data_IF_594490581425
#
_entry.id   IF_594490581425
#
_cell.length_a   1.000
_cell.length_b   1.000
_cell.length_c   1.000
_cell.angle_alpha   90.00
_cell.angle_beta   90.00
_cell.angle_gamma   90.00
#
_symmetry.space_group_name_H-M   'P 1'
#
loop_
_entity.id
_entity.type
_entity.pdbx_description
1 polymer ?
#
# COMPACT_ATOMS: atom_id res chain seq x y z
N UNK A 1 16.44 15.21 -8.19
CA UNK A 1 15.29 14.93 -7.56
C UNK A 1 14.68 15.71 -9.01
N UNK A 2 13.76 15.12 -9.57
CA UNK A 2 12.88 15.66 -11.01
C UNK A 2 11.71 15.83 -10.25
N UNK A 3 10.95 16.95 -10.82
CA UNK A 3 9.25 17.55 -10.65
C UNK A 3 8.38 16.78 -11.63
N UNK A 4 7.01 15.94 -11.56
CA UNK A 4 6.69 15.92 -12.28
C UNK A 4 4.86 16.70 -12.08
N UNK A 5 4.09 17.22 -12.87
CA UNK A 5 3.37 17.36 -12.84
C UNK A 5 1.87 17.17 -13.23
N UNK A 6 1.12 16.33 -12.75
CA UNK A 6 -0.04 15.45 -12.92
C UNK A 6 -1.49 16.60 -12.47
N UNK A 7 -2.39 16.60 -13.38
CA UNK A 7 -3.44 17.21 -13.88
C UNK A 7 -5.07 16.37 -13.35
N UNK A 8 -4.78 15.32 -13.50
CA UNK A 8 -6.30 14.17 -13.48
C UNK A 8 -5.69 13.49 -12.47
N UNK A 9 -6.80 13.31 -11.71
CA UNK A 9 -7.02 12.42 -10.21
C UNK A 9 -7.88 13.05 -9.13
N UNK A 10 -8.58 12.57 -8.22
CA UNK A 10 -8.90 13.17 -6.94
C UNK A 10 -8.77 12.86 -5.96
N UNK A 11 -8.58 14.00 -5.03
CA UNK A 11 -8.42 13.99 -3.33
C UNK A 11 -9.68 13.79 -2.89
N UNK A 12 -9.46 12.69 -1.76
CA UNK A 12 -10.44 12.29 -1.00
C UNK A 12 -9.95 12.79 0.15
N UNK A 13 -10.82 13.95 0.64
CA UNK A 13 -10.55 14.59 2.18
C UNK A 13 -10.91 13.67 3.33
N UNK A 14 -10.49 12.58 3.30
CA UNK A 14 -10.36 12.05 4.42
C UNK A 14 -10.06 12.10 6.34
N UNK A 15 -11.21 12.39 6.94
CA UNK A 15 -11.25 13.12 8.17
C UNK A 15 -9.68 12.41 9.07
N UNK A 16 -8.59 12.54 10.19
CA UNK A 16 -7.83 11.84 10.66
C UNK A 16 -6.77 11.63 10.34
N UNK A 17 -6.21 13.17 9.64
CA UNK A 17 -4.44 12.66 9.04
C UNK A 17 -3.80 12.94 10.85
N UNK A 18 -2.81 11.67 10.47
CA UNK A 18 -1.54 12.25 11.55
C UNK A 18 -0.91 13.67 12.05
N UNK A 19 -0.56 13.45 13.08
CA UNK A 19 0.04 14.63 14.20
C UNK A 19 1.42 14.34 13.56
N UNK A 20 2.12 15.67 13.27
CA UNK A 20 3.74 15.30 12.65
C UNK A 20 4.13 15.39 14.05
N UNK A 21 4.05 14.05 14.65
CA UNK A 21 5.06 13.79 15.80
C UNK A 21 5.00 12.19 16.14
N UNK A 22 6.61 11.41 15.70
CA UNK A 22 6.52 10.24 15.78
C UNK A 22 6.91 9.78 17.12
N UNK A 23 5.79 8.99 17.24
CA UNK A 23 6.24 7.83 18.47
C UNK A 23 7.15 6.52 18.49
N UNK A 24 8.25 6.56 18.92
CA UNK A 24 8.85 4.93 19.01
C UNK A 24 8.34 3.59 19.73
N UNK A 25 7.64 2.82 18.78
CA UNK A 25 7.43 1.54 19.42
C UNK A 25 8.24 0.86 19.55
N UNK A 26 9.34 0.93 20.47
CA UNK A 26 9.73 0.12 21.50
C UNK A 26 9.13 -0.90 22.34
N UNK A 27 9.17 -2.30 21.57
CA UNK A 27 8.76 -3.50 22.48
C UNK A 27 7.57 -4.21 22.07
N UNK A 28 7.86 -4.08 20.83
CA UNK A 28 6.33 -5.11 20.17
C UNK A 28 7.38 -6.21 19.92
N UNK A 29 6.29 -7.18 20.35
CA UNK A 29 7.23 -8.47 20.75
C UNK A 29 6.88 -9.88 19.19
N UNK A 30 5.94 -9.50 19.06
CA UNK A 30 5.28 -10.41 17.85
C UNK A 30 5.53 -9.44 16.92
N UNK A 31 5.72 -9.99 15.98
CA UNK A 31 5.97 -9.94 14.15
C UNK A 31 5.99 -11.05 13.14
N UNK A 32 4.92 -10.59 11.96
CA UNK A 32 5.02 -11.49 11.05
C UNK A 32 5.60 -11.30 9.46
N UNK A 33 5.88 -12.26 9.01
CA UNK A 33 6.15 -12.47 7.50
C UNK A 33 4.79 -12.83 6.98
N UNK A 34 4.42 -12.14 6.02
CA UNK A 34 3.54 -12.11 4.83
C UNK A 34 3.65 -12.83 3.80
N UNK A 35 3.74 -13.99 3.15
CA UNK A 35 4.07 -14.19 2.01
C UNK A 35 2.79 -14.05 0.67
N UNK A 36 1.85 -13.62 0.92
CA UNK A 36 0.52 -13.34 0.31
C UNK A 36 0.62 -12.13 0.21
N UNK A 37 1.10 -10.91 0.93
CA UNK A 37 1.52 -9.59 0.30
C UNK A 37 2.42 -9.63 -1.06
N UNK A 38 3.30 -10.58 -1.28
CA UNK A 38 4.42 -10.20 -2.43
C UNK A 38 3.78 -11.44 -3.24
N UNK A 39 3.19 -10.57 -4.43
CA UNK A 39 2.76 -10.89 -5.58
C UNK A 39 3.60 -11.74 -6.70
N UNK A 40 2.90 -13.31 -6.57
CA UNK A 40 3.93 -13.82 -7.37
C UNK A 40 4.83 -14.88 -6.75
N UNK A 41 4.95 -15.06 -5.36
CA UNK A 41 5.50 -15.56 -4.51
C UNK A 41 5.02 -16.53 -4.78
N UNK A 42 6.24 -17.77 -5.00
CA UNK A 42 5.20 -18.94 -4.17
C UNK A 42 6.40 -19.56 -2.80
N UNK A 43 5.70 -19.86 -1.97
CA UNK A 43 6.08 -19.89 -0.62
C UNK A 43 6.63 -21.73 -0.48
N UNK A 44 8.33 -21.73 0.22
CA UNK A 44 8.92 -22.78 0.22
C UNK A 44 9.16 -22.34 1.61
N UNK A 45 8.56 -22.87 3.27
CA UNK A 45 8.93 -22.28 3.78
C UNK A 45 10.28 -23.34 4.34
N UNK A 46 11.48 -22.80 5.31
CA UNK A 46 12.48 -23.17 5.60
C UNK A 46 12.59 -23.47 7.36
N UNK A 47 11.94 -23.11 8.53
CA UNK A 47 12.16 -23.04 9.44
C UNK A 47 10.53 -23.81 9.70
N UNK A 48 10.31 -24.03 11.03
CA UNK A 48 9.31 -24.68 12.10
C UNK A 48 9.52 -24.28 13.19
N UNK A 49 8.07 -23.84 13.78
CA UNK A 49 7.67 -23.66 15.05
C UNK A 49 8.62 -24.24 16.07
N UNK A 50 8.95 -23.51 16.77
CA UNK A 50 9.54 -23.19 18.12
C UNK A 50 11.28 -23.06 17.82
N UNK A 51 12.21 -22.88 16.39
CA UNK A 51 13.17 -22.87 15.65
C UNK A 51 13.11 -21.11 16.00
N UNK A 52 15.07 -20.88 16.27
CA UNK A 52 15.44 -19.87 16.78
C UNK A 52 15.89 -19.60 15.54
N UNK A 53 15.45 -18.01 15.00
CA UNK A 53 15.81 -16.91 14.08
C UNK A 53 16.69 -16.16 14.14
N UNK A 54 17.82 -15.20 13.52
CA UNK A 54 18.00 -14.11 13.13
C UNK A 54 17.65 -12.98 12.23
N UNK A 55 17.53 -12.02 12.58
CA UNK A 55 17.28 -11.13 11.62
C UNK A 55 17.85 -11.11 10.55
N UNK A 56 17.15 -10.95 9.30
CA UNK A 56 17.81 -11.06 7.91
C UNK A 56 17.83 -12.52 7.78
N UNK A 57 17.39 -13.40 8.52
CA UNK A 57 17.46 -14.52 8.26
C UNK A 57 16.53 -15.29 7.20
N UNK A 58 16.78 -16.14 5.98
CA UNK A 58 15.51 -16.52 5.18
C UNK A 58 14.63 -17.93 6.30
N UNK A 59 13.38 -17.08 6.34
CA UNK A 59 12.25 -18.11 6.91
C UNK A 59 10.94 -18.82 5.53
N UNK A 60 10.86 -17.68 4.10
CA UNK A 60 10.25 -18.27 3.44
C UNK A 60 10.96 -18.16 2.01
N UNK A 61 11.35 -19.07 1.14
CA UNK A 61 11.96 -18.58 0.03
C UNK A 61 11.19 -18.90 -1.40
N UNK A 62 11.48 -18.81 -2.19
CA UNK A 62 10.57 -18.75 -3.64
C UNK A 62 11.00 -19.91 -4.22
N UNK A 63 10.05 -21.22 -4.62
CA UNK A 63 10.21 -22.39 -5.50
C UNK A 63 10.84 -21.69 -6.37
N UNK A 64 10.76 -21.04 -7.15
CA UNK A 64 11.41 -21.03 -8.81
C UNK A 64 12.90 -20.01 -8.40
N UNK A 65 12.80 -19.42 -7.61
CA UNK A 65 14.04 -18.56 -7.94
C UNK A 65 14.73 -18.77 -6.04
N UNK A 66 15.64 -19.60 -6.11
CA UNK A 66 16.21 -19.76 -4.23
C UNK A 66 16.88 -18.87 -3.81
N UNK A 67 17.31 -17.20 -5.12
CA UNK A 67 17.95 -16.34 -4.43
C UNK A 67 16.84 -15.45 -3.85
N UNK A 68 15.23 -15.52 -4.29
CA UNK A 68 14.37 -14.70 -4.06
C UNK A 68 13.63 -15.37 -2.05
N UNK A 69 13.90 -14.62 -1.34
CA UNK A 69 13.56 -15.00 0.11
C UNK A 69 12.66 -13.97 0.75
N UNK A 70 12.70 -14.07 2.00
CA UNK A 70 11.12 -13.26 2.67
C UNK A 70 12.18 -13.19 4.03
N UNK A 71 12.70 -12.72 4.61
CA UNK A 71 13.48 -12.91 6.10
C UNK A 71 12.96 -12.68 7.16
N UNK A 72 13.59 -13.20 7.89
CA UNK A 72 12.89 -12.69 9.80
C UNK A 72 13.07 -11.30 9.71
N UNK A 73 12.15 -10.44 10.22
CA UNK A 73 12.22 -8.89 10.53
C UNK A 73 13.42 -8.60 11.75
N UNK A 74 13.24 -9.50 12.78
CA UNK A 74 13.44 -9.53 13.82
C UNK A 74 14.49 -11.47 14.40
N UNK A 75 15.54 -10.71 15.39
CA UNK A 75 15.78 -11.96 15.83
C UNK A 75 15.00 -12.83 16.98
N UNK A 76 14.49 -13.95 17.12
CA UNK A 76 13.52 -14.67 18.10
C UNK A 76 13.45 -15.85 17.63
N UNK A 77 12.61 -16.51 18.10
CA UNK A 77 11.89 -17.76 18.12
C UNK A 77 10.51 -17.78 16.90
N UNK A 78 10.42 -18.66 15.95
CA UNK A 78 9.32 -18.90 15.42
C UNK A 78 7.94 -19.49 16.49
N UNK A 79 7.72 -18.60 16.70
CA UNK A 79 6.29 -18.89 17.57
C UNK A 79 4.72 -19.57 17.11
N UNK A 80 4.70 -19.40 15.71
CA UNK A 80 3.21 -19.99 14.96
C UNK A 80 3.43 -19.99 13.62
N UNK A 81 2.83 -20.54 12.25
CA UNK A 81 3.25 -20.77 11.51
C UNK A 81 1.90 -21.02 10.64
N UNK A 82 1.03 -20.08 10.50
CA UNK A 82 -0.62 -19.78 10.36
C UNK A 82 -0.78 -20.16 8.51
N UNK A 83 -1.40 -21.04 8.27
CA UNK A 83 -1.96 -21.59 7.42
C UNK A 83 -3.16 -21.69 6.80
N UNK A 84 -3.85 -20.92 5.92
CA UNK A 84 -5.60 -20.61 5.23
C UNK A 84 -5.69 -22.16 5.02
N UNK A 85 -6.82 -22.04 3.91
CA UNK A 85 -7.42 -23.24 2.78
C UNK A 85 -6.60 -23.12 1.91
N UNK A 86 -6.43 -24.63 1.57
CA UNK A 86 -5.61 -25.56 1.14
C UNK A 86 -4.36 -25.61 1.04
N UNK A 87 -3.98 -25.20 2.78
CA UNK A 87 -2.49 -25.40 3.75
C UNK A 87 -1.66 -24.13 2.70
N UNK A 88 -2.28 -22.84 2.14
CA UNK A 88 -1.79 -21.76 1.83
C UNK A 88 -0.72 -20.91 2.85
N UNK A 89 0.17 -20.88 3.10
CA UNK A 89 0.96 -20.05 4.01
C UNK A 89 0.44 -18.75 4.12
N UNK A 90 -0.13 -18.61 5.27
CA UNK A 90 -0.40 -16.97 5.41
C UNK A 90 0.39 -16.32 6.56
N UNK A 91 0.96 -16.44 7.65
CA UNK A 91 2.09 -15.96 8.41
C UNK A 91 2.83 -16.61 8.80
N UNK A 92 4.14 -16.47 8.97
CA UNK A 92 4.82 -16.95 9.67
C UNK A 92 5.30 -15.51 10.95
N UNK A 93 4.94 -15.87 12.08
CA UNK A 93 5.07 -15.15 13.30
C UNK A 93 6.39 -15.61 14.07
N UNK A 94 6.72 -14.80 14.29
CA UNK A 94 8.20 -14.28 15.07
C UNK A 94 8.48 -13.68 16.47
N UNK A 95 8.46 -14.40 17.20
CA UNK A 95 8.46 -13.41 18.57
C UNK A 95 10.41 -13.04 18.94
N UNK A 96 9.61 -11.75 19.35
CA UNK A 96 11.36 -11.09 19.26
C UNK A 96 12.01 -11.97 20.45
N UNK A 97 13.29 -11.67 20.53
CA UNK A 97 14.35 -11.98 21.49
C UNK A 97 15.46 -10.57 21.24
N UNK A 98 15.90 -10.46 22.80
CA UNK A 98 17.27 -9.80 22.56
C UNK A 98 18.24 -9.88 21.66
N UNK A 99 18.84 -10.88 21.19
CA UNK A 99 20.02 -11.08 20.72
C UNK A 99 20.55 -9.85 20.18
N UNK A 100 21.94 -9.52 19.65
CA UNK A 100 22.56 -8.74 19.77
C UNK A 100 23.05 -9.61 18.18
N UNK A 101 23.27 -9.04 17.12
CA UNK A 101 24.11 -9.74 15.67
C UNK A 101 25.17 -8.90 15.45
N UNK A 102 26.37 -9.14 15.46
CA UNK A 102 26.97 -8.37 15.18
C UNK A 102 27.17 -8.22 13.73
N UNK A 103 27.45 -7.05 12.83
CA UNK A 103 26.92 -7.02 11.70
C UNK A 103 27.78 -6.49 10.92
N UNK A 104 27.94 -6.81 9.59
CA UNK A 104 29.77 -5.85 8.92
C UNK A 104 29.00 -5.52 7.82
N UNK A 105 29.71 -4.43 6.89
CA UNK A 105 29.12 -3.53 5.61
C UNK A 105 28.80 -4.39 4.58
N UNK A 106 27.65 -4.61 3.69
CA UNK A 106 27.64 -5.52 2.73
C UNK A 106 27.22 -5.01 1.45
N UNK A 107 27.56 -5.52 0.59
CA UNK A 107 27.09 -5.06 -0.74
C UNK A 107 25.54 -5.56 -0.99
N UNK A 108 25.05 -5.07 -1.77
CA UNK A 108 23.45 -5.21 -2.48
C UNK A 108 23.49 -6.27 -3.32
N UNK A 109 22.85 -7.72 -3.19
CA UNK A 109 23.12 -8.99 -4.17
C UNK A 109 21.66 -9.06 -3.96
N UNK A 110 21.59 -10.17 -5.15
CA UNK A 110 19.73 -10.56 -4.95
C UNK A 110 19.58 -11.40 -3.51
N UNK A 111 20.75 -11.84 -3.04
CA UNK A 111 20.55 -12.82 -2.07
C UNK A 111 21.09 -12.12 -0.64
N UNK A 112 20.47 -10.74 -0.29
CA UNK A 112 20.54 -9.89 0.47
C UNK A 112 18.77 -9.45 1.22
N UNK A 113 19.20 -9.67 2.50
CA UNK A 113 17.93 -9.80 3.06
C UNK A 113 16.95 -8.06 2.68
N UNK A 114 17.25 -6.84 2.12
CA UNK A 114 16.75 -6.09 1.77
C UNK A 114 16.33 -6.15 0.55
N UNK A 115 16.71 -7.53 -0.51
CA UNK A 115 16.05 -7.47 -1.87
C UNK A 115 14.67 -7.61 -1.94
N UNK A 116 13.91 -7.78 -1.37
CA UNK A 116 12.45 -7.70 -1.17
C UNK A 116 11.90 -6.74 -1.33
N UNK A 117 12.40 -5.68 -0.69
CA UNK A 117 12.07 -4.12 -0.86
C UNK A 117 11.98 -3.86 -2.39
N UNK A 118 12.53 -4.43 -3.10
CA UNK A 118 12.86 -3.85 -4.41
C UNK A 118 11.86 -4.23 -5.88
N UNK A 119 10.66 -3.90 -6.05
CA UNK A 119 9.74 -4.19 -6.70
C UNK A 119 9.95 -4.22 -8.39
N UNK A 120 8.80 -5.05 -8.83
CA UNK A 120 9.48 -5.13 -10.85
C UNK A 120 8.07 -5.18 -10.80
N UNK A 121 7.76 -4.12 -12.02
CA UNK A 121 6.90 -3.85 -12.92
C UNK A 121 7.03 -4.31 -14.47
N UNK A 122 6.08 -5.08 -15.02
CA UNK A 122 4.77 -4.93 -15.01
C UNK A 122 3.97 -5.60 -13.95
N UNK A 123 4.30 -6.76 -13.42
CA UNK A 123 3.71 -7.72 -12.50
C UNK A 123 3.63 -6.95 -10.76
N UNK A 124 4.33 -6.17 -10.57
CA UNK A 124 4.30 -6.09 -8.73
C UNK A 124 5.47 -7.18 -8.15
N UNK A 125 5.81 -8.09 -8.91
CA UNK A 125 6.64 -8.69 -8.09
C UNK A 125 7.79 -8.28 -7.38
N UNK A 126 8.50 -8.97 -6.55
CA UNK A 126 9.96 -8.75 -6.31
C UNK A 126 10.76 -9.36 -7.49
N UNK A 127 11.81 -8.01 -7.43
CA UNK A 127 12.74 -7.48 -8.90
C UNK A 127 13.39 -9.06 -9.30
N UNK A 128 13.66 -9.28 -10.50
CA UNK A 128 13.76 -10.72 -10.57
C UNK A 128 15.67 -10.31 -10.97
N UNK A 129 16.23 -11.03 -10.36
CA UNK A 129 18.00 -10.30 -10.39
C UNK A 129 18.69 -10.59 -11.83
N UNK A 130 17.66 -11.51 -12.88
CA UNK A 130 18.01 -11.61 -14.63
C UNK A 130 17.91 -10.83 -15.27
N UNK A 131 17.17 -9.79 -14.83
CA UNK A 131 16.48 -8.54 -15.32
C UNK A 131 16.99 -7.79 -15.69
N UNK A 132 17.01 -6.48 -16.26
CA UNK A 132 17.79 -5.56 -16.48
C UNK A 132 16.59 -3.96 -16.31
N UNK A 133 16.26 -3.67 -15.40
CA UNK A 133 15.43 -2.36 -15.72
C UNK A 133 15.72 -1.41 -16.96
N UNK A 134 14.68 -1.35 -17.30
CA UNK A 134 15.19 0.15 -18.10
C UNK A 134 15.14 1.78 -16.75
N UNK A 135 14.91 1.27 -16.15
CA UNK A 135 15.69 2.45 -14.64
C UNK A 135 14.62 1.92 -13.66
N UNK A 136 15.26 3.08 -12.49
CA UNK A 136 14.64 2.46 -10.99
C UNK A 136 13.93 3.79 -10.19
N UNK A 137 12.80 3.48 -10.08
CA UNK A 137 11.85 5.13 -9.84
C UNK A 137 11.61 4.82 -8.69
N UNK A 138 11.98 6.31 -7.66
CA UNK A 138 11.64 6.32 -6.12
C UNK A 138 10.06 7.39 -5.97
N UNK A 139 8.88 7.07 -5.72
CA UNK A 139 8.10 8.18 -5.61
C UNK A 139 9.09 8.81 -3.94
N UNK A 140 8.95 10.19 -4.18
CA UNK A 140 9.44 11.18 -2.83
C UNK A 140 8.18 11.67 -2.12
N UNK A 141 6.75 11.61 -3.19
CA UNK A 141 5.08 11.92 -2.17
C UNK A 141 4.14 10.55 -2.17
N UNK A 142 3.36 10.15 -1.33
CA UNK A 142 2.66 9.30 -1.27
C UNK A 142 1.27 10.35 -1.44
N UNK A 143 0.36 10.17 -2.54
CA UNK A 143 -1.10 11.25 -2.28
C UNK A 143 -2.43 10.14 -2.28
N UNK A 144 -1.85 9.25 -1.42
CA UNK A 144 -2.96 8.13 -1.12
C UNK A 144 -4.11 8.87 0.02
N UNK A 145 -5.08 8.75 0.60
CA UNK A 145 -5.52 9.75 1.88
C UNK A 145 -4.66 8.91 2.83
N UNK A 146 -4.85 9.82 3.77
CA UNK A 146 -4.08 9.50 4.84
C UNK A 146 -2.97 9.23 4.85
N UNK A 147 -2.10 9.13 3.66
CA UNK A 147 -0.47 8.81 3.29
C UNK A 147 0.19 9.29 4.20
N UNK A 148 1.33 9.01 4.79
CA UNK A 148 2.57 9.51 5.63
C UNK A 148 3.24 11.07 4.79
N UNK A 149 3.90 11.55 4.83
CA UNK A 149 4.57 12.70 4.39
C UNK A 149 6.30 11.80 4.74
N UNK A 150 6.71 11.86 3.44
CA UNK A 150 7.77 11.04 3.10
C UNK A 150 8.95 11.50 3.71
N UNK A 151 8.70 12.91 3.62
CA UNK A 151 10.26 13.84 4.20
C UNK A 151 10.11 13.72 5.32
N UNK A 152 9.46 14.12 5.91
CA UNK A 152 9.08 13.79 7.23
C UNK A 152 9.61 12.40 8.34
N UNK A 153 9.05 11.62 7.52
CA UNK A 153 9.51 10.07 7.87
C UNK A 153 11.05 9.99 7.59
N UNK A 154 11.64 10.53 6.23
CA UNK A 154 12.93 9.94 6.17
C UNK A 154 13.90 10.78 7.40
N UNK A 155 13.29 11.88 8.15
CA UNK A 155 14.19 13.12 8.35
C UNK A 155 15.04 12.40 9.77
N UNK A 156 16.28 13.12 9.67
CA UNK A 156 17.66 12.09 10.13
C UNK A 156 18.56 10.63 9.63
N UNK A 157 17.63 10.25 8.45
CA UNK A 157 17.88 9.35 7.78
C UNK A 157 18.88 9.53 5.99
N UNK A 158 18.92 10.52 6.04
CA UNK A 158 19.47 10.92 4.83
C UNK A 158 20.45 10.99 4.31
N UNK A 159 21.63 10.35 4.81
CA UNK A 159 23.25 9.69 4.99
C UNK A 159 22.69 7.90 4.40
N UNK A 160 21.65 7.24 4.89
CA UNK A 160 21.42 5.97 4.60
C UNK A 160 20.68 5.98 3.18
N UNK A 161 19.55 7.21 3.13
CA UNK A 161 18.94 6.93 1.85
C UNK A 161 20.33 7.58 0.83
N UNK A 162 20.76 8.61 0.64
CA UNK A 162 22.04 8.51 -0.18
C UNK A 162 22.74 7.01 -0.40
N UNK A 163 23.23 6.84 0.47
CA UNK A 163 24.23 5.20 0.48
C UNK A 163 23.09 4.46 -0.55
N UNK A 164 21.66 3.98 -0.05
CA UNK A 164 20.73 3.42 -1.28
C UNK A 164 20.49 3.93 -2.29
N UNK A 165 20.41 4.84 -2.62
CA UNK A 165 20.51 5.27 -3.98
C UNK A 165 21.89 5.08 -4.64
N UNK A 166 23.17 5.11 -3.86
CA UNK A 166 24.01 4.91 -4.25
C UNK A 166 24.15 3.27 -4.58
N UNK A 167 23.85 2.50 -3.56
CA UNK A 167 23.66 0.97 -4.31
C UNK A 167 22.89 0.31 -5.03
N UNK A 168 21.30 0.91 -5.34
CA UNK A 168 20.86 1.08 -6.43
C UNK A 168 21.32 1.12 -7.93
N UNK A 169 21.96 2.51 -8.12
CA UNK A 169 22.31 3.17 -9.13
C UNK A 169 23.58 2.13 -9.71
N UNK A 170 24.02 1.00 -9.26
CA UNK A 170 24.73 -0.26 -9.59
C UNK A 170 23.96 -1.05 -10.88
N UNK A 171 23.00 -1.26 -10.66
CA UNK A 171 22.02 -1.63 -11.35
C UNK A 171 21.28 -0.80 -12.87
N UNK A 172 20.92 0.43 -12.59
CA UNK A 172 20.29 0.94 -13.84
C UNK A 172 20.05 2.62 -12.65
N UNK A 173 19.64 3.30 -13.67
CA UNK A 173 19.80 4.64 -13.91
C UNK A 173 18.54 4.85 -12.33
N UNK A 174 18.78 5.71 -11.48
CA UNK A 174 18.21 6.20 -10.29
C UNK A 174 17.18 7.17 -10.49
N UNK A 175 15.78 7.26 -10.05
CA UNK A 175 14.92 8.49 -10.47
C UNK A 175 14.00 8.52 -9.10
N UNK A 176 14.49 10.05 -8.60
CA UNK A 176 13.60 10.08 -7.63
C UNK A 176 12.81 11.03 -7.99
N UNK A 177 11.31 10.97 -7.84
CA UNK A 177 10.61 11.99 -8.56
C UNK A 177 9.71 12.34 -7.19
N UNK A 178 9.58 13.70 -7.16
CA UNK A 178 8.06 14.57 -6.87
C UNK A 178 7.37 14.92 -7.34
N UNK A 179 6.23 13.58 -7.62
CA UNK A 179 5.25 14.45 -8.58
C UNK A 179 4.15 15.24 -7.83
N UNK A 180 3.38 16.32 -8.08
CA UNK A 180 2.75 17.26 -7.74
C UNK A 180 1.14 17.07 -8.23
N UNK A 181 0.60 17.13 -8.15
CA UNK A 181 -0.93 17.24 -8.25
C UNK A 181 -2.49 15.93 -7.61
N UNK A 182 -3.52 15.99 -7.48
CA UNK A 182 -4.04 14.87 -6.80
C UNK A 182 -3.55 13.35 -7.00
N UNK A 183 -4.42 13.06 -6.02
CA UNK A 183 -4.06 11.49 -6.29
C UNK A 183 -5.05 11.04 -7.06
N UNK A 184 -3.70 10.32 -8.27
CA UNK A 184 -2.75 9.48 -7.80
C UNK A 184 -1.41 9.58 -8.07
N UNK A 185 -1.16 11.18 -8.27
CA UNK A 185 0.08 11.86 -8.58
C UNK A 185 1.78 11.06 -8.38
N UNK A 186 1.47 10.61 -6.77
CA UNK A 186 2.13 10.29 -5.80
C UNK A 186 2.54 8.65 -6.07
N UNK A 187 1.58 7.85 -6.43
CA UNK A 187 1.80 6.30 -7.55
C UNK A 187 2.81 5.84 -8.33
N UNK A 188 3.23 5.08 -8.25
CA UNK A 188 4.89 4.74 -8.79
C UNK A 188 4.48 4.75 -10.29
N UNK A 189 3.22 4.14 -10.20
CA UNK A 189 2.40 3.40 -11.69
C UNK A 189 2.42 4.94 -12.54
N UNK A 190 1.78 6.07 -12.19
CA UNK A 190 1.36 7.15 -12.80
C UNK A 190 2.92 7.83 -12.67
N UNK A 191 3.81 7.78 -12.00
CA UNK A 191 5.38 8.38 -11.96
C UNK A 191 6.14 7.64 -13.64
N UNK A 192 5.70 6.62 -13.44
CA UNK A 192 6.63 5.74 -14.80
C UNK A 192 5.99 5.70 -15.97
N UNK A 193 4.26 5.75 -16.07
CA UNK A 193 3.53 5.87 -16.94
C UNK A 193 4.13 7.30 -18.23
N UNK A 194 4.24 8.24 -16.72
CA UNK A 194 4.40 10.10 -16.97
C UNK A 194 5.50 9.87 -17.75
N UNK A 195 7.13 9.36 -17.42
CA UNK A 195 8.20 9.16 -17.80
C UNK A 195 8.80 7.91 -18.69
N UNK A 196 8.69 6.80 -18.38
CA UNK A 196 8.80 5.34 -19.23
C UNK A 196 8.24 4.56 -18.88
N UNK A 197 6.72 4.70 -19.92
CA UNK A 197 5.77 3.81 -20.50
C UNK A 197 6.30 2.38 -20.52
N UNK A 198 5.74 1.38 -19.62
CA UNK A 198 6.54 -0.17 -20.02
C UNK A 198 5.56 -0.92 -21.15
N UNK A 199 6.71 -1.50 -22.32
CA UNK A 199 5.96 -2.23 -23.08
C UNK A 199 5.79 -3.63 -22.60
N UNK A 200 5.18 -4.40 -23.31
CA UNK A 200 5.67 -6.28 -23.71
C UNK A 200 7.56 -6.48 -23.43
N UNK A 201 7.41 -7.17 -22.20
CA UNK A 201 9.22 -7.43 -22.65
C UNK A 201 10.11 -6.81 -21.61
N UNK A 202 9.39 -5.14 -21.44
CA UNK A 202 10.70 -4.30 -20.43
C UNK A 202 10.16 -4.37 -19.12
N UNK A 203 10.99 -3.70 -18.38
CA UNK A 203 11.01 -4.06 -17.03
C UNK A 203 11.87 -2.70 -16.28
N UNK A 204 10.77 -2.14 -15.08
CA UNK A 204 11.21 -1.07 -14.57
C UNK A 204 11.39 -1.38 -12.84
N UNK A 205 12.24 -1.39 -12.13
CA UNK A 205 12.01 -1.45 -10.65
C UNK A 205 11.59 -0.11 -10.16
N UNK A 206 10.69 -0.67 -9.04
CA UNK A 206 9.91 0.34 -8.22
C UNK A 206 11.01 -0.10 -6.22
N UNK A 207 10.90 1.25 -6.19
CA UNK A 207 11.30 1.20 -4.41
C UNK A 207 10.72 2.44 -3.54
N UNK A 208 10.46 2.08 -2.49
CA UNK A 208 9.90 2.66 -1.55
C UNK A 208 10.74 3.96 -1.30
N UNK A 209 10.47 4.73 -0.78
CA UNK A 209 11.85 6.00 -0.41
C UNK A 209 11.97 5.97 1.30
N UNK A 210 11.72 5.01 1.97
CA UNK A 210 11.88 4.66 3.15
C UNK A 210 12.70 3.54 2.92
N UNK A 211 12.24 2.12 2.06
CA UNK A 211 13.49 1.16 1.57
C UNK A 211 14.53 1.19 0.97
N UNK A 212 14.47 2.19 0.12
CA UNK A 212 16.07 3.01 0.00
C UNK A 212 16.84 2.99 1.12
N UNK A 213 16.43 4.24 2.24
CA UNK A 213 17.06 4.04 3.36
C UNK A 213 17.48 2.86 4.22
N UNK A 214 16.22 1.80 3.67
CA UNK A 214 17.18 0.53 4.63
C UNK A 214 17.73 -0.46 3.95
N UNK A 215 18.13 -0.02 2.83
CA UNK A 215 18.49 -0.59 1.73
C UNK A 215 19.91 -0.64 1.66
N UNK A 216 20.11 1.63 2.20
CA UNK A 216 21.53 2.32 2.50
C UNK A 216 21.86 1.69 3.46
N UNK A 217 21.18 1.98 4.58
CA UNK A 217 21.57 1.04 6.07
C UNK A 217 22.14 -0.26 5.93
N UNK A 218 21.54 -1.11 5.64
CA UNK A 218 22.42 -2.15 5.25
C UNK A 218 23.67 -2.82 4.27
N UNK A 219 23.76 -1.45 3.42
CA UNK A 219 25.15 -1.14 2.42
C UNK A 219 26.28 -1.05 3.83
N UNK A 220 25.92 0.24 4.50
CA UNK A 220 26.89 1.09 5.21
C UNK A 220 27.28 0.38 6.82
N UNK A 221 25.98 -0.31 7.09
CA UNK A 221 26.29 -0.98 8.34
C UNK A 221 26.02 -2.85 8.52
N UNK A 222 25.33 -3.53 7.23
CA UNK A 222 24.72 -4.78 7.63
C UNK A 222 23.57 -5.06 8.27
N UNK A 223 23.75 -3.94 9.29
CA UNK A 223 21.99 -4.39 9.83
C UNK A 223 20.96 -4.59 9.45
N UNK A 224 20.38 -5.61 9.39
CA UNK A 224 19.23 -6.03 8.27
C UNK A 224 17.91 -5.09 9.59
N UNK A 225 17.80 -4.18 9.63
CA UNK A 225 16.22 -4.02 9.91
C UNK A 225 15.27 -3.14 9.58
N UNK A 226 14.48 -3.29 8.88
CA UNK A 226 12.95 -3.30 8.15
C UNK A 226 12.24 -2.31 8.98
N UNK A 227 13.04 -0.89 9.13
CA UNK A 227 11.96 -0.21 9.98
C UNK A 227 11.35 1.02 9.09
N UNK A 228 10.39 1.28 9.19
CA UNK A 228 9.48 2.60 8.48
C UNK A 228 8.97 3.17 9.52
N UNK A 229 8.43 4.30 9.78
CA UNK A 229 7.45 5.64 9.90
C UNK A 229 6.24 5.33 9.46
N UNK A 230 4.98 5.00 9.48
CA UNK A 230 3.97 4.97 9.55
C UNK A 230 3.02 5.64 9.80
N UNK A 231 1.64 6.47 9.11
CA UNK A 231 1.07 7.33 9.34
C UNK A 231 -0.17 6.20 10.37
N UNK A 232 -0.56 6.66 11.18
CA UNK A 232 -2.03 6.01 11.69
C UNK A 232 -2.63 7.01 11.70
N UNK A 233 -3.91 7.02 11.46
CA UNK A 233 -4.88 8.12 11.09
C UNK A 233 -6.41 7.30 10.91
N UNK A 234 -7.38 8.49 10.40
CA UNK A 234 -8.51 8.00 9.85
C UNK A 234 -10.07 8.56 10.74
N UNK A 235 -11.00 8.50 10.47
CA UNK A 235 -12.30 9.34 11.05
C UNK A 235 -12.51 8.39 12.59
N UNK A 236 -12.12 6.93 12.59
CA UNK A 236 -12.50 6.23 13.83
C UNK A 236 -11.07 6.21 14.91
N UNK A 237 -10.39 6.79 14.34
CA UNK A 237 -8.74 7.00 15.40
C UNK A 237 -8.83 8.07 16.88
N UNK A 238 -9.04 7.83 17.96
CA UNK A 238 -8.57 8.63 18.91
C UNK A 238 -7.41 9.66 18.73
N UNK A 239 -6.23 9.60 18.41
CA UNK A 239 -4.78 9.82 18.42
C UNK A 239 -4.05 9.37 17.13
N UNK A 240 -4.62 10.72 16.07
CA UNK A 240 -3.86 10.04 14.68
C UNK A 240 -2.29 10.17 15.03
N UNK A 241 -0.97 9.65 14.85
CA UNK A 241 0.15 9.81 14.51
C UNK A 241 0.83 9.10 13.77
N UNK A 242 2.71 9.64 13.98
CA UNK A 242 3.39 8.82 13.46
C UNK A 242 3.49 7.77 13.94
N UNK A 243 4.01 6.87 13.91
CA UNK A 243 4.57 5.25 14.86
C UNK A 243 5.75 4.82 13.60
N UNK A 244 6.85 4.93 14.75
CA UNK A 244 8.52 3.91 14.12
C UNK A 244 8.69 2.89 14.63
N UNK A 245 8.40 1.94 13.59
CA UNK A 245 8.36 0.32 13.64
C UNK A 245 8.99 -0.46 12.82
N UNK A 246 9.50 -1.77 13.23
CA UNK A 246 9.78 -3.11 12.08
C UNK A 246 8.40 -2.97 11.32
N UNK A 247 8.72 -3.35 10.29
CA UNK A 247 7.65 -3.80 8.85
C UNK A 247 7.29 -5.61 9.53
N UNK A 248 5.96 -5.60 9.18
CA UNK A 248 5.12 -6.91 10.17
C UNK A 248 4.80 -6.85 11.59
N UNK A 249 4.83 -5.97 12.07
CA UNK A 249 5.06 -5.76 14.18
C UNK A 249 3.20 -5.84 13.89
N UNK A 250 3.08 -6.44 15.06
CA UNK A 250 2.16 -6.29 15.82
C UNK A 250 1.05 -5.35 15.96
N UNK A 251 -0.02 -5.12 15.78
CA UNK A 251 -0.52 -4.01 15.77
C UNK A 251 -1.44 -3.91 17.12
N UNK A 252 -1.23 -4.89 17.72
CA UNK A 252 -2.58 -4.49 18.92
C UNK A 252 -2.41 -3.63 19.84
N UNK A 253 -1.14 -3.04 20.34
CA UNK A 253 -1.00 -1.71 21.07
C UNK A 253 -1.09 -0.83 20.53
N UNK A 254 -1.20 -0.66 19.29
CA UNK A 254 -1.38 0.79 18.66
C UNK A 254 -3.36 0.67 18.69
N UNK A 255 -3.97 -0.73 17.71
CA UNK A 255 -5.58 -0.56 18.43
C UNK A 255 -5.67 -0.48 19.31
N UNK A 256 -5.65 -1.03 20.45
CA UNK A 256 -5.61 -0.62 21.68
C UNK A 256 -5.36 0.88 22.28
N UNK A 257 -4.97 1.96 21.97
CA UNK A 257 -4.70 3.33 21.72
C UNK A 257 -5.56 3.71 20.94
N UNK A 258 -5.90 3.38 19.71
CA UNK A 258 -6.64 4.29 18.67
C UNK A 258 -8.10 3.62 18.90
N UNK A 259 -8.69 2.56 19.53
CA UNK A 259 -9.98 2.01 19.57
C UNK A 259 -10.23 2.28 21.26
N UNK A 260 -9.39 2.76 22.11
CA UNK A 260 -9.83 2.42 23.62
C UNK A 260 -11.47 3.62 23.90
N UNK A 261 -12.46 2.68 23.93
CA UNK A 261 -13.56 3.19 24.33
C UNK A 261 -13.58 1.81 25.40
N UNK A 262 -13.89 1.91 26.68
CA UNK A 262 -14.17 1.14 27.64
C UNK A 262 -15.74 0.28 27.51
N UNK A 263 -16.18 0.52 26.39
CA UNK A 263 -17.58 -0.48 26.00
C UNK A 263 -17.15 -1.30 24.89
N UNK A 264 -16.01 -1.50 24.18
CA UNK A 264 -15.51 -2.29 23.30
C UNK A 264 -15.11 -3.58 23.98
N UNK A 265 -16.35 -4.76 23.58
CA UNK A 265 -16.00 -6.46 23.91
C UNK A 265 -14.62 -6.63 23.57
N UNK A 266 -13.98 -7.70 24.05
CA UNK A 266 -12.84 -8.24 23.46
C UNK A 266 -13.03 -8.82 21.87
N UNK A 267 -12.58 -8.76 21.15
CA UNK A 267 -12.85 -9.22 19.44
C UNK A 267 -12.30 -10.30 19.27
N UNK A 268 -13.17 -11.06 20.01
CA UNK A 268 -13.11 -12.30 19.41
C UNK A 268 -13.43 -12.59 17.81
N UNK A 269 -12.88 -13.05 17.00
CA UNK A 269 -12.66 -13.51 15.69
C UNK A 269 -14.09 -13.46 15.04
N UNK A 270 -15.11 -13.96 15.70
CA UNK A 270 -16.22 -14.63 15.27
C UNK A 270 -17.81 -13.55 15.55
N UNK A 271 -17.98 -12.34 15.76
CA UNK A 271 -18.54 -11.39 16.12
C UNK A 271 -18.76 -10.05 15.80
N UNK A 272 -19.12 -9.54 14.45
CA UNK A 272 -19.06 -8.56 13.83
C UNK A 272 -20.39 -8.02 15.06
N UNK A 273 -20.14 -7.00 15.85
CA UNK A 273 -21.16 -6.61 16.52
C UNK A 273 -21.32 -4.61 15.72
N UNK A 274 -22.51 -3.81 15.36
CA UNK A 274 -22.82 -3.09 14.85
C UNK A 274 -21.87 -1.81 15.50
N UNK A 275 -21.27 -0.72 15.10
CA UNK A 275 -20.46 0.08 15.24
C UNK A 275 -18.81 -0.45 15.82
N UNK A 276 -18.26 -1.34 14.71
CA UNK A 276 -17.29 -1.86 15.20
C UNK A 276 -16.01 -0.64 14.21
N UNK A 277 -14.89 -0.52 14.40
CA UNK A 277 -13.76 0.02 13.52
C UNK A 277 -12.83 -1.19 13.28
N UNK A 278 -13.11 -0.95 11.65
CA UNK A 278 -12.01 -1.58 10.32
C UNK A 278 -10.67 -1.05 10.61
N UNK A 279 -9.67 -1.82 10.95
CA UNK A 279 -8.72 -1.60 10.71
C UNK A 279 -7.97 -2.11 9.27
N UNK A 280 -7.54 -0.88 8.60
CA UNK A 280 -6.80 -1.37 7.03
C UNK A 280 -5.45 -1.27 7.15
N UNK A 281 -4.70 -2.23 7.12
CA UNK A 281 -3.28 -2.26 6.80
C UNK A 281 -2.81 -1.27 5.33
N UNK A 282 -2.10 -0.67 4.88
CA UNK A 282 -1.90 0.06 3.97
C UNK A 282 -3.25 1.62 3.59
N UNK A 283 -3.14 1.59 2.11
CA UNK A 283 -4.19 3.38 2.06
C UNK A 283 -5.48 2.58 2.16
N UNK A 284 -6.61 3.16 2.90
CA UNK A 284 -8.37 2.75 2.23
C UNK A 284 -9.09 2.84 1.19
N UNK A 285 -7.83 2.55 0.16
CA UNK A 285 -8.26 2.86 -1.31
C UNK A 285 -7.85 1.21 -1.73
N UNK A 286 -6.91 0.58 -1.33
CA UNK A 286 -5.80 -0.66 -2.04
C UNK A 286 -5.32 -0.99 -0.83
N UNK A 287 -6.04 -0.81 0.50
CA UNK A 287 -5.27 -1.71 1.56
C UNK A 287 -6.02 -2.80 2.32
N UNK A 288 -5.28 -3.82 2.92
CA UNK A 288 -5.68 -5.25 3.42
C UNK A 288 -6.54 -4.64 4.67
N UNK A 289 -8.25 -5.31 5.14
CA UNK A 289 -8.19 -5.36 6.87
C UNK A 289 -7.69 -6.20 7.37
N UNK A 290 -7.42 -5.80 8.67
CA UNK A 290 -6.60 -6.75 9.57
C UNK A 290 -7.26 -6.79 10.95
N UNK A 291 -7.05 -7.74 11.92
CA UNK A 291 -7.56 -7.96 13.32
C UNK A 291 -6.76 -7.03 14.09
N UNK A 292 -7.30 -6.22 15.42
CA UNK A 292 -6.45 -5.38 15.97
C UNK A 292 -5.58 -6.20 16.54
N UNK A 293 -5.21 -7.53 16.48
CA UNK A 293 -4.18 -8.14 16.44
C UNK A 293 -3.03 -8.83 15.63
N UNK A 294 -3.46 -8.71 14.31
CA UNK A 294 -3.15 -8.24 13.43
C UNK A 294 -1.68 -8.08 13.07
N UNK A 295 -0.93 -8.15 11.82
CA UNK A 295 0.19 -7.86 11.35
C UNK A 295 -0.06 -6.59 10.55
N UNK A 296 0.94 -5.52 10.45
CA UNK A 296 1.64 -4.37 9.65
C UNK A 296 2.05 -5.25 8.20
N UNK A 297 1.15 -5.25 7.34
CA UNK A 297 1.66 -5.64 5.92
C UNK A 297 3.26 -4.73 5.48
N UNK A 298 3.65 -5.92 4.83
CA UNK A 298 5.52 -5.69 4.58
C UNK A 298 5.39 -4.20 3.60
N UNK A 299 4.72 -4.07 2.96
CA UNK A 299 5.07 -2.91 2.02
C UNK A 299 4.24 -1.83 2.18
N UNK A 300 3.10 -2.07 3.82
CA UNK A 300 2.37 -0.63 4.09
C UNK A 300 3.38 -0.10 4.83
N UNK A 301 2.80 1.91 4.65
CA UNK A 301 3.43 2.87 4.92
C UNK A 301 2.51 3.34 6.35
N UNK A 302 1.03 3.10 6.48
CA UNK A 302 0.16 3.93 6.51
C UNK A 302 -1.38 2.85 7.16
N UNK A 303 -2.00 3.59 8.23
CA UNK A 303 -3.21 1.88 8.81
C UNK A 303 -3.81 3.36 9.25
N UNK A 304 -5.23 2.71 8.74
CA UNK A 304 -6.81 3.55 8.73
C UNK A 304 -7.38 3.28 9.51
N UNK A 305 -8.17 3.76 10.47
CA UNK A 305 -9.06 3.09 11.29
C UNK A 305 -10.25 4.34 10.36
N UNK A 306 -11.66 2.90 10.47
CA UNK A 306 -12.58 3.37 9.52
C UNK A 306 -13.59 2.96 10.38
N UNK A 307 -14.80 3.60 10.57
CA UNK A 307 -16.26 2.79 11.44
C UNK A 307 -16.78 1.79 9.99
N UNK A 308 -17.00 0.60 10.51
CA UNK A 308 -18.11 0.05 9.74
C UNK A 308 -19.32 0.73 9.95
N UNK A 309 -19.95 0.68 8.38
CA UNK A 309 -20.89 0.92 7.46
C UNK A 309 -22.04 0.47 7.79
N UNK A 310 -22.31 -0.49 8.84
CA UNK A 310 -23.36 -1.29 8.66
C UNK A 310 -24.83 -1.31 8.84
N UNK A 311 -25.00 0.50 9.13
CA UNK A 311 -26.21 0.89 9.27
C UNK A 311 -26.33 1.89 8.08
N UNK A 312 -27.78 1.53 7.70
CA UNK A 312 -28.05 2.48 6.46
C UNK A 312 -28.58 3.80 6.86
N UNK A 313 -28.67 4.64 6.51
CA UNK A 313 -28.87 6.09 6.71
C UNK A 313 -30.85 5.81 5.96
N UNK A 314 -31.58 6.22 7.50
CA UNK A 314 -32.75 6.60 6.89
C UNK A 314 -32.96 7.29 5.89
N UNK A 315 -33.77 7.09 4.95
CA UNK A 315 -33.78 8.35 3.50
C UNK A 315 -32.95 9.04 3.27
N UNK A 316 -31.20 8.05 3.29
CA UNK A 316 -30.13 8.97 2.92
C UNK A 316 -30.08 9.26 1.68
N UNK A 317 -30.85 8.99 0.47
CA UNK A 317 -30.58 9.08 -0.79
C UNK A 317 -31.43 10.32 -1.18
N UNK A 318 -32.31 11.26 -0.08
CA UNK A 318 -33.31 12.01 -0.46
C UNK A 318 -32.84 13.21 0.50
N UNK A 319 -32.05 12.60 1.70
CA UNK A 319 -31.56 13.67 2.26
C UNK A 319 -30.43 14.79 1.79
N UNK A 320 -30.30 16.43 2.33
CA UNK A 320 -29.31 17.06 1.54
C UNK A 320 -28.05 16.60 1.87
N UNK A 321 -27.17 15.59 2.45
CA UNK A 321 -26.47 14.78 2.43
C UNK A 321 -25.08 15.87 2.41
N UNK A 322 -25.11 17.34 3.47
CA UNK A 322 -23.63 18.17 3.41
C UNK A 322 -22.72 17.65 4.03
N UNK A 323 -22.92 16.10 4.40
CA UNK A 323 -21.47 15.74 5.58
C UNK A 323 -20.79 14.71 4.42
N UNK A 324 -22.18 14.12 3.13
CA UNK A 324 -21.50 13.10 2.45
C UNK A 324 -20.98 13.71 1.09
N UNK A 325 -19.73 12.78 0.60
CA UNK A 325 -18.81 13.12 -0.41
C UNK A 325 -19.81 12.55 -1.53
N UNK A 326 -19.23 13.20 -3.14
CA UNK A 326 -19.92 12.45 -4.26
C UNK A 326 -19.36 12.77 -5.16
N UNK A 327 -18.48 12.16 -6.20
CA UNK A 327 -17.68 12.33 -7.11
C UNK A 327 -18.64 12.99 -8.29
N UNK A 328 -20.02 12.87 -8.12
CA UNK A 328 -21.01 13.59 -9.17
C UNK A 328 -21.48 14.60 -8.91
N UNK A 329 -20.76 15.20 -6.85
CA UNK A 329 -21.91 16.49 -6.61
C UNK A 329 -23.10 16.86 -6.50
N UNK A 330 -23.77 15.32 -6.19
CA UNK A 330 -25.90 15.28 -6.27
C UNK A 330 -25.58 15.71 -4.49
N UNK A 331 -24.91 15.90 -3.90
CA UNK A 331 -25.72 16.08 -2.62
C UNK A 331 -24.71 17.65 -2.41
N UNK A 332 -25.50 18.32 -1.38
CA UNK A 332 -25.36 19.67 -1.36
C UNK A 332 -24.12 20.29 -0.69
N UNK A 333 -22.96 18.88 -0.15
CA UNK A 333 -21.80 19.27 0.21
C UNK A 333 -20.76 19.55 -0.97
N UNK A 334 -21.45 19.35 -2.59
CA UNK A 334 -20.95 19.38 -3.58
C UNK A 334 -20.92 20.92 -3.68
N UNK A 335 -21.95 21.35 -3.74
CA UNK A 335 -22.18 22.86 -4.05
C UNK A 335 -20.94 23.39 -3.11
N UNK A 336 -21.08 23.15 -1.88
CA UNK A 336 -20.45 24.01 -0.59
C UNK A 336 -18.63 23.58 -1.68
N UNK A 337 -18.45 22.87 -2.06
CA UNK A 337 -16.94 22.78 -3.26
C UNK A 337 -17.01 23.42 -4.24
N UNK A 338 -18.04 24.09 -4.87
CA UNK A 338 -18.01 25.12 -5.92
C UNK A 338 -18.28 26.05 -5.58
N UNK A 339 -18.79 26.77 -4.23
CA UNK A 339 -18.47 28.05 -3.67
C UNK A 339 -17.13 28.34 -2.98
N UNK A 340 -16.52 27.15 -2.73
CA UNK A 340 -14.90 27.47 -2.50
C UNK A 340 -14.21 27.60 -3.71
N UNK A 341 -14.58 27.06 -4.59
CA UNK A 341 -13.77 27.33 -6.23
C UNK A 341 -13.99 28.40 -6.39
N UNK A 342 -15.29 29.06 -5.59
CA UNK A 342 -15.57 30.83 -6.62
C UNK A 342 -14.69 31.63 -5.60
N UNK A 343 -14.14 31.44 -4.99
CA UNK A 343 -13.69 32.58 -3.63
C UNK A 343 -14.87 32.68 -2.64
N UNK A 344 -16.13 32.33 -2.63
CA UNK A 344 -16.94 32.85 -1.65
C UNK A 344 -16.67 32.20 -0.37
N UNK A 345 -16.12 31.25 -0.28
CA UNK A 345 -15.24 30.54 1.30
C UNK A 345 -14.52 31.47 1.99
N UNK A 346 -14.20 32.36 1.42
CA UNK A 346 -13.45 33.41 2.27
C UNK A 346 -14.65 33.99 3.33
N UNK A 347 -15.33 33.94 3.17
CA UNK A 347 -16.52 34.78 4.33
C UNK A 347 -16.87 33.73 5.16
N UNK A 348 -16.61 32.14 5.04
CA UNK A 348 -17.33 31.56 6.21
C UNK A 348 -16.27 30.56 6.68
N UNK A 349 -14.86 30.84 6.63
CA UNK A 349 -13.70 30.62 7.41
C UNK A 349 -13.22 29.26 6.82
N UNK A 350 -12.04 29.08 7.26
CA UNK A 350 -10.71 27.79 7.10
C UNK A 350 -11.41 26.44 6.57
N UNK A 351 -13.04 26.09 6.38
CA UNK A 351 -13.94 25.16 6.27
C UNK A 351 -13.25 24.42 4.93
N UNK A 352 -12.18 23.64 5.04
CA UNK A 352 -11.89 22.69 3.99
C UNK A 352 -12.62 21.35 4.67
N UNK A 353 -13.57 21.09 3.38
CA UNK A 353 -14.07 20.05 3.72
C UNK A 353 -13.06 18.95 4.15
N UNK A 354 -13.37 18.46 5.23
CA UNK A 354 -12.81 16.71 4.90
C UNK A 354 -14.27 15.76 5.50
N UNK A 355 -14.51 14.62 5.26
CA UNK A 355 -15.31 13.62 5.40
C UNK A 355 -15.27 12.43 6.67
N UNK A 356 -15.86 12.37 7.14
CA UNK A 356 -15.91 10.75 7.51
C UNK A 356 -16.76 9.90 6.81
N UNK A 357 -15.44 8.90 6.49
CA UNK A 357 -16.07 7.83 5.53
C UNK A 357 -16.22 6.73 6.42
N UNK A 358 -17.10 5.89 6.33
CA UNK A 358 -17.13 4.47 6.41
C UNK A 358 -17.27 3.59 5.67
N UNK A 359 -17.31 2.07 5.85
CA UNK A 359 -17.36 1.00 4.98
C UNK A 359 -18.80 0.65 3.75
N UNK A 360 -19.60 1.77 4.12
CA UNK A 360 -20.58 1.64 3.43
C UNK A 360 -21.06 2.00 2.57
N UNK A 361 -21.24 0.95 1.01
CA UNK A 361 -20.98 1.64 -0.44
C UNK A 361 -22.07 2.41 -0.68
N UNK A 362 -23.11 2.42 -0.20
CA UNK A 362 -23.49 3.50 -0.37
C UNK A 362 -24.65 3.00 -1.71
N UNK A 363 -25.00 1.95 -2.06
CA UNK A 363 -25.86 1.11 -3.00
C UNK A 363 -25.42 -0.59 -3.28
N UNK A 364 -25.95 -1.15 -4.11
CA UNK A 364 -25.69 -2.41 -4.32
C UNK A 364 -25.23 -2.57 -5.58
N UNK A 365 -24.09 -4.16 -6.07
CA UNK A 365 -23.27 -4.28 -7.02
C UNK A 365 -24.30 -4.23 -8.46
N UNK A 366 -24.24 -3.74 -9.39
CA UNK A 366 -24.60 -3.69 -10.60
C UNK A 366 -24.26 -4.17 -11.54
N UNK A 367 -24.68 -4.42 -12.87
CA UNK A 367 -23.87 -4.55 -14.31
C UNK A 367 -22.36 -3.59 -14.38
N UNK A 368 -21.72 -3.86 -15.10
CA UNK A 368 -20.75 -3.09 -15.54
C UNK A 368 -20.98 -1.53 -16.40
N UNK A 369 -21.14 -0.67 -15.70
CA UNK A 369 -21.98 0.37 -17.04
C UNK A 369 -20.61 1.25 -17.71
N UNK A 370 -20.86 1.63 -18.72
CA UNK A 370 -20.00 2.69 -19.63
C UNK A 370 -20.46 4.16 -19.08
N UNK A 371 -19.58 5.01 -18.32
CA UNK A 371 -19.93 6.14 -17.42
C UNK A 371 -19.17 6.93 -18.54
N UNK A 372 -18.22 6.90 -19.16
CA UNK A 372 -17.19 7.92 -19.55
C UNK A 372 -16.46 8.84 -17.76
N UNK A 373 -16.52 8.41 -16.90
CA UNK A 373 -16.20 9.03 -15.43
C UNK A 373 -14.56 8.66 -14.91
N UNK A 374 -14.00 7.42 -15.83
CA UNK A 374 -12.47 6.70 -15.33
C UNK A 374 -11.32 7.69 -16.14
N UNK A 375 -11.62 8.38 -17.10
CA UNK A 375 -11.23 9.12 -17.57
C UNK A 375 -10.75 10.33 -17.03
N UNK A 376 -11.51 11.11 -16.13
CA UNK A 376 -11.14 12.15 -15.36
C UNK A 376 -9.92 11.84 -14.26
N UNK A 377 -10.13 10.55 -13.82
CA UNK A 377 -9.59 10.20 -12.43
C UNK A 377 -7.76 9.33 -13.26
N UNK A 378 -7.89 9.09 -13.62
CA UNK A 378 -7.33 7.70 -14.38
C UNK A 378 -6.25 8.73 -15.22
N UNK A 379 -4.71 8.51 -14.98
CA UNK A 379 -3.95 9.92 -15.49
C UNK A 379 -2.97 9.54 -16.75
N UNK A 380 -3.09 8.49 -17.12
CA UNK A 380 -2.04 7.09 -18.03
C UNK A 380 -2.64 7.44 -19.34
N UNK A 381 -2.27 7.26 -19.75
CA UNK A 381 -2.46 7.77 -21.81
C UNK A 381 -3.25 6.49 -22.06
N UNK A 382 -3.99 5.53 -21.60
CA UNK A 382 -4.81 4.59 -22.21
C UNK A 382 -6.23 4.85 -21.81
N UNK A 383 -6.81 3.80 -22.65
CA UNK A 383 -8.42 3.27 -22.68
C UNK A 383 -8.81 2.85 -21.17
N UNK A 384 -8.90 3.11 -19.70
CA UNK A 384 -9.35 2.55 -18.87
C UNK A 384 -10.43 1.57 -18.94
N UNK A 385 -11.72 1.81 -19.59
CA UNK A 385 -12.73 1.39 -19.37
C UNK A 385 -12.78 0.51 -20.49
N UNK A 386 -11.94 0.53 -21.64
CA UNK A 386 -11.98 -0.72 -22.37
C UNK A 386 -10.82 -1.75 -22.23
N UNK A 387 -9.73 -1.44 -21.29
CA UNK A 387 -9.07 -2.35 -21.09
C UNK A 387 -9.31 -3.34 -19.63
N UNK A 388 -10.58 -2.63 -18.76
CA UNK A 388 -11.10 -3.04 -17.45
C UNK A 388 -12.43 -4.30 -18.12
N UNK A 389 -12.69 -3.86 -19.99
CA UNK A 389 -13.35 -4.79 -20.51
C UNK A 389 -13.23 -5.94 -21.22
N UNK A 390 -11.58 -5.87 -21.57
CA UNK A 390 -10.64 -6.96 -21.91
C UNK A 390 -10.29 -7.45 -21.29
N UNK A 391 -10.09 -7.21 -19.54
CA UNK A 391 -9.84 -8.48 -18.80
C UNK A 391 -11.29 -9.03 -18.62
N UNK A 392 -12.44 -8.26 -18.03
CA UNK A 392 -13.25 -9.14 -17.80
C UNK A 392 -14.04 -9.94 -18.80
N UNK A 393 -13.24 -10.00 -19.84
CA UNK A 393 -13.97 -10.97 -20.93
C UNK A 393 -12.64 -11.78 -21.24
N UNK A 394 -11.25 -11.54 -20.88
CA UNK A 394 -10.24 -12.85 -20.76
C UNK A 394 -9.88 -12.55 -22.25
N UNK A 395 -9.85 -11.37 -22.86
CA UNK A 395 -8.91 -11.04 -24.45
C UNK A 395 -7.44 -10.30 -24.24
N UNK A 396 -6.48 -11.52 -23.97
CA UNK A 396 -5.29 -11.19 -23.57
C UNK A 396 -4.37 -10.06 -24.77
N UNK A 397 -4.63 -10.55 -26.08
CA UNK A 397 -4.31 -9.70 -27.52
C UNK A 397 -4.87 -8.28 -26.83
N UNK A 398 -5.93 -8.36 -26.82
CA UNK A 398 -6.36 -6.68 -26.49
C UNK A 398 -6.13 -5.83 -24.95
N UNK A 399 -5.69 -6.76 -24.75
CA UNK A 399 -5.16 -6.45 -23.21
C UNK A 399 -4.06 -5.82 -23.64
N UNK A 400 -2.95 -6.34 -23.91
CA UNK A 400 -1.27 -6.16 -24.43
C UNK A 400 -1.90 -4.70 -25.45
N UNK A 401 -2.82 -4.60 -26.89
CA UNK A 401 -3.27 -3.31 -27.21
C UNK A 401 -3.54 -2.64 -26.55
N UNK A 402 -4.50 -2.51 -25.27
CA UNK A 402 -4.91 -1.63 -24.47
C UNK A 402 -3.70 -1.03 -23.36
N UNK A 403 -2.41 -1.53 -23.30
CA UNK A 403 -1.36 -0.96 -22.73
C UNK A 403 -1.98 -1.83 -20.88
N UNK A 404 -1.83 -3.14 -20.93
CA UNK A 404 -1.91 -3.42 -19.59
C UNK A 404 -0.82 -3.82 -18.73
N UNK A 405 0.60 -3.65 -19.85
CA UNK A 405 1.54 -3.89 -18.76
C UNK A 405 2.09 -2.65 -18.51
N UNK A 406 1.44 -1.54 -18.26
CA UNK A 406 1.15 -0.03 -18.04
C UNK A 406 1.11 0.18 -16.65
N UNK A 407 0.47 -0.83 -16.26
CA UNK A 407 -0.53 -0.82 -15.27
C UNK A 407 -0.77 -1.70 -14.49
N UNK A 408 -0.91 -1.39 -13.00
CA UNK A 408 -1.15 -2.25 -11.46
C UNK A 408 -2.35 -2.05 -10.91
N UNK A 409 -2.79 -2.92 -10.00
CA UNK A 409 -4.33 -3.01 -9.12
C UNK A 409 -4.70 -1.40 -8.60
N UNK A 410 -3.72 -1.21 -8.01
CA UNK A 410 -3.28 -0.24 -7.09
C UNK A 410 -4.08 1.50 -8.37
N UNK A 411 -3.63 1.19 -9.46
CA UNK A 411 -4.13 2.63 -10.69
C UNK A 411 -5.25 2.51 -11.06
N UNK A 412 -5.90 1.79 -10.32
CA UNK A 412 -7.33 1.62 -10.57
C UNK A 412 -8.08 1.80 -9.40
N UNK A 413 -7.54 2.16 -8.56
CA UNK A 413 -8.41 2.04 -6.88
C UNK A 413 -9.17 3.33 -7.10
N UNK A 414 -8.96 4.45 -7.80
CA UNK A 414 -9.99 5.90 -7.90
C UNK A 414 -11.02 5.13 -9.17
N UNK A 415 -10.50 4.41 -10.03
CA UNK A 415 -11.55 4.10 -11.09
C UNK A 415 -12.64 3.29 -9.95
N UNK A 416 -12.33 2.18 -9.34
CA UNK A 416 -13.01 1.63 -8.21
C UNK A 416 -13.75 2.44 -7.45
N UNK A 417 -13.31 3.54 -6.94
CA UNK A 417 -13.87 4.20 -5.73
C UNK A 417 -15.08 5.19 -6.62
N UNK A 418 -15.12 5.30 -7.40
CA UNK A 418 -16.21 6.25 -8.48
C UNK A 418 -17.27 5.88 -8.96
N UNK A 419 -17.09 3.86 -9.15
CA UNK A 419 -17.51 3.64 -10.24
C UNK A 419 -19.26 2.98 -9.84
N UNK A 420 -19.90 3.46 -9.88
CA UNK A 420 -21.66 3.46 -9.37
C UNK A 420 -22.02 2.29 -9.59
N UNK A 421 -21.32 1.50 -10.24
CA UNK A 421 -21.98 -0.45 -10.33
C UNK A 421 -20.84 -1.40 -9.49
N UNK A 422 -20.32 -0.58 -8.68
CA UNK A 422 -19.37 -1.32 -7.74
C UNK A 422 -18.59 -2.41 -7.63
N UNK A 423 -17.69 -2.44 -9.23
CA UNK A 423 -17.52 -3.36 -9.47
C UNK A 423 -15.61 -3.17 -8.95
N UNK A 424 -15.54 -4.93 -8.28
CA UNK A 424 -14.46 -4.72 -8.03
C UNK A 424 -13.09 -4.73 -9.35
N UNK A 425 -12.44 -3.32 -9.42
CA UNK A 425 -11.75 -3.21 -10.97
C UNK A 425 -10.64 -3.88 -10.39
N UNK A 426 -9.83 -3.78 -9.33
CA UNK A 426 -8.39 -3.88 -8.95
C UNK A 426 -8.21 -5.37 -8.82
N UNK A 427 -9.50 -6.29 -8.52
CA UNK A 427 -9.26 -7.57 -8.35
C UNK A 427 -9.27 -8.31 -10.17
N UNK A 428 -10.11 -7.53 -10.43
CA UNK A 428 -10.04 -7.99 -12.12
C UNK A 428 -8.67 -7.53 -12.72
N UNK A 429 -7.79 -6.53 -12.55
CA UNK A 429 -7.21 -6.27 -13.07
C UNK A 429 -5.77 -6.84 -12.75
N UNK A 430 -5.89 -7.50 -11.39
CA UNK A 430 -4.73 -7.94 -10.79
C UNK A 430 -4.56 -9.64 -11.03
N UNK A 431 -5.99 -10.39 -11.29
CA UNK A 431 -6.51 -11.65 -12.27
C UNK A 431 -5.59 -11.26 -13.52
N UNK A 432 -6.06 -10.29 -14.33
CA UNK A 432 -5.32 -10.50 -15.84
C UNK A 432 -3.61 -10.00 -15.95
N UNK A 433 -3.18 -9.82 -14.86
CA UNK A 433 -1.63 -9.78 -15.17
C UNK A 433 -1.49 -10.72 -14.33
N UNK A 434 -1.93 -11.71 -13.50
CA UNK A 434 -1.42 -13.01 -13.08
C UNK A 434 -1.61 -14.13 -14.28
N UNK A 435 -2.56 -13.94 -14.98
CA UNK A 435 -2.46 -14.85 -16.26
C UNK A 435 -1.15 -14.05 -17.17
N UNK A 436 -1.49 -12.65 -17.58
CA UNK A 436 -0.03 -12.33 -18.58
C UNK A 436 1.03 -13.00 -18.02
N UNK A 437 1.84 -12.92 -16.33
CA UNK A 437 2.39 -13.45 -15.99
C UNK A 437 3.14 -14.62 -16.08
N UNK A 438 1.98 -15.52 -15.82
CA UNK A 438 2.16 -17.44 -16.13
C UNK A 438 2.84 -17.39 -17.72
N UNK A 439 2.04 -16.94 -18.50
CA UNK A 439 2.48 -16.79 -20.22
C UNK A 439 3.87 -16.59 -20.23
N UNK A 440 4.34 -15.11 -19.43
CA UNK A 440 5.64 -15.08 -19.68
C UNK A 440 6.50 -15.38 -18.83
N UNK A 441 6.38 -16.26 -18.06
CA UNK A 441 6.86 -17.52 -17.21
C UNK A 441 6.70 -18.71 -17.88
N UNK A 442 6.26 -19.19 -18.77
CA UNK A 442 6.23 -20.98 -19.59
C UNK A 442 6.38 -20.47 -20.80
#
# INVERSE_FOLDING_TARGET
>A
METIKITKGLDIPLDGNAERFIVDMRGIERYAVKPPDVVGFTPRLLVAEGDTVSAGQPLVQDKRDERLFLPSPVSGTVEAVVRGEKRKLLEVVVCRNNQNIQNTPSTLTAEAPVWWMIKERPFGTIANPDHTPKGIYVSMRDTNPLAPDLEFALKGREHEFEAGIQALSAFAEVHCVKAEGPHPAGNIGTIVAKLDPINKGEYVWCVNAQDVANIGRWCLTGEYRPERVIAVGGPAAKAPKYYRMICGACMKRISEVQVMDASYPRLSSETRASGETRIISGSPLSGSTIAADGFLGMYDQQVCFIEEGDKYDFMGWLMPGVKKFSFSKTFLSGFMVIMGKMGLMDLMGDLKPSYNFNTNMHGSVRPFLFTGSFEKVFPFDIYPLQLIKACIVGDVELQEKLGIYEVEPEDFALCEFIDPSKTEIQTIIREALEVLRKEAIA
#
